data_IF_499555687030
#
_entry.id   IF_499555687030
#
_cell.length_a   1.000
_cell.length_b   1.000
_cell.length_c   1.000
_cell.angle_alpha   90.00
_cell.angle_beta   90.00
_cell.angle_gamma   90.00
#
_symmetry.space_group_name_H-M   'P 1'
#
loop_
_entity.id
_entity.type
_entity.pdbx_description
1 polymer ?
#
# COMPACT_ATOMS: atom_id res chain seq x y z
N UNK A 1 -17.63 24.23 38.35
CA UNK A 1 -18.09 23.07 38.19
C UNK A 1 -18.23 22.62 36.69
N UNK A 2 -17.50 21.73 36.10
CA UNK A 2 -17.40 21.43 34.80
C UNK A 2 -18.13 19.72 34.69
N UNK A 3 -19.17 19.80 34.15
CA UNK A 3 -19.85 18.41 34.04
C UNK A 3 -19.45 17.86 32.85
N UNK A 4 -18.54 16.86 32.75
CA UNK A 4 -18.05 16.04 31.24
C UNK A 4 -18.80 14.97 31.10
N UNK A 5 -19.65 14.80 30.67
CA UNK A 5 -20.71 13.45 30.83
C UNK A 5 -20.99 13.23 32.20
N UNK A 6 -20.86 11.82 32.42
CA UNK A 6 -21.22 11.67 33.80
C UNK A 6 -20.21 11.64 35.09
N UNK A 7 -19.31 12.64 34.43
CA UNK A 7 -17.94 13.03 35.53
C UNK A 7 -18.46 14.51 36.11
N UNK A 8 -18.23 14.58 37.63
CA UNK A 8 -17.76 16.16 38.00
C UNK A 8 -16.17 16.57 38.43
N UNK A 9 -16.09 17.64 37.51
CA UNK A 9 -14.77 18.17 37.29
C UNK A 9 -14.75 19.01 37.80
N UNK A 10 -14.14 19.35 39.26
CA UNK A 10 -13.70 20.38 40.20
C UNK A 10 -11.91 20.23 40.52
N UNK A 11 -11.42 21.48 39.67
CA UNK A 11 -10.34 21.88 39.49
C UNK A 11 -9.13 20.65 39.54
N UNK A 12 -9.36 20.07 38.24
CA UNK A 12 -8.53 18.46 38.16
C UNK A 12 -8.57 17.53 38.93
N UNK A 13 -9.43 17.69 39.45
CA UNK A 13 -10.05 16.70 41.01
C UNK A 13 -10.86 15.42 40.46
N UNK A 14 -10.58 14.21 40.16
CA UNK A 14 -11.81 13.56 39.59
C UNK A 14 -11.66 12.11 40.27
N UNK A 15 -13.24 11.73 40.55
CA UNK A 15 -13.39 10.80 41.73
C UNK A 15 -13.81 9.49 40.55
N UNK A 16 -13.00 8.57 40.41
CA UNK A 16 -13.02 7.48 39.87
C UNK A 16 -12.23 6.06 40.36
N UNK A 17 -13.46 5.51 41.25
CA UNK A 17 -12.35 4.12 42.06
C UNK A 17 -12.23 3.24 40.70
N UNK A 18 -11.29 2.55 40.31
CA UNK A 18 -11.40 1.41 39.85
C UNK A 18 -11.49 0.27 40.13
N UNK A 19 -12.42 -0.40 40.85
CA UNK A 19 -12.05 -1.66 42.18
C UNK A 19 -10.88 -2.54 41.58
N UNK A 20 -10.03 -3.12 41.91
CA UNK A 20 -9.04 -4.31 42.54
C UNK A 20 -9.51 -4.84 43.28
N UNK A 21 -9.33 -6.04 43.50
CA UNK A 21 -10.05 -6.61 44.37
C UNK A 21 -9.71 -6.44 46.12
N UNK A 22 -10.45 -6.50 47.16
CA UNK A 22 -10.44 -6.59 48.51
C UNK A 22 -10.58 -5.32 49.15
N UNK A 23 -11.44 -4.47 48.37
CA UNK A 23 -11.87 -3.07 48.93
C UNK A 23 -10.69 -2.33 49.14
N UNK A 24 -9.52 -2.30 47.56
CA UNK A 24 -8.59 -0.89 47.55
C UNK A 24 -8.91 -0.43 46.12
N UNK A 25 -9.42 0.80 46.37
CA UNK A 25 -9.95 1.29 45.44
C UNK A 25 -8.26 1.88 44.88
N UNK A 26 -8.22 2.14 43.35
CA UNK A 26 -7.30 2.55 42.45
C UNK A 26 -7.63 3.67 41.66
N UNK A 27 -6.30 4.92 41.35
CA UNK A 27 -6.88 5.41 40.18
C UNK A 27 -7.08 4.86 39.29
N UNK A 28 -7.80 5.69 38.17
CA UNK A 28 -7.81 4.87 36.47
C UNK A 28 -6.18 5.36 36.15
N UNK A 29 -5.89 4.93 34.64
CA UNK A 29 -4.65 4.72 34.41
C UNK A 29 -4.48 6.81 34.21
N UNK A 30 -3.58 7.81 33.74
CA UNK A 30 -3.57 8.72 33.88
C UNK A 30 -3.96 9.56 34.90
N UNK A 31 -4.22 9.45 35.71
CA UNK A 31 -4.29 9.76 37.50
C UNK A 31 -3.59 8.66 39.03
N UNK A 32 -3.66 10.06 39.48
CA UNK A 32 -2.49 9.73 41.03
C UNK A 32 -3.13 9.79 41.98
N UNK A 33 -3.25 9.23 43.16
CA UNK A 33 -3.96 9.57 44.16
C UNK A 33 -4.74 7.83 45.03
N UNK A 34 -5.23 8.79 46.25
CA UNK A 34 -5.71 7.59 47.14
C UNK A 34 -7.32 6.68 46.56
N UNK A 35 -7.66 6.83 45.30
CA UNK A 35 -8.66 6.12 44.39
C UNK A 35 -10.23 6.17 44.99
N UNK A 36 -10.05 6.66 46.38
CA UNK A 36 -11.71 6.60 47.15
C UNK A 36 -12.02 8.00 47.51
N UNK A 37 -11.14 9.02 47.55
CA UNK A 37 -11.19 10.44 47.39
C UNK A 37 -11.08 11.47 46.70
N UNK A 38 -9.99 11.71 46.08
CA UNK A 38 -9.29 12.65 44.98
C UNK A 38 -8.40 11.51 44.09
N UNK A 39 -8.18 11.60 42.63
CA UNK A 39 -7.56 11.28 42.18
C UNK A 39 -7.57 12.43 41.22
N UNK A 40 -5.66 12.72 40.90
CA UNK A 40 -5.50 14.11 40.20
C UNK A 40 -4.78 13.35 39.16
N UNK A 41 -5.00 14.13 38.13
CA UNK A 41 -4.97 13.93 36.24
C UNK A 41 -3.03 14.28 36.59
N UNK A 42 -2.23 13.06 36.13
CA UNK A 42 -0.80 12.98 36.05
C UNK A 42 -0.75 14.28 34.52
N UNK A 43 0.20 15.17 35.12
CA UNK A 43 0.46 15.88 34.15
C UNK A 43 1.39 15.23 33.15
N UNK A 44 1.72 14.04 32.56
CA UNK A 44 2.41 13.58 31.70
C UNK A 44 3.73 14.27 30.89
N UNK A 45 2.94 15.88 30.78
CA UNK A 45 4.12 16.78 29.82
C UNK A 45 4.93 17.24 31.13
N UNK A 46 4.80 17.39 31.79
CA UNK A 46 5.35 17.86 33.33
C UNK A 46 6.64 17.06 33.67
N UNK A 47 5.99 15.93 33.83
CA UNK A 47 6.83 15.25 34.21
C UNK A 47 7.66 14.54 33.32
N UNK A 48 7.71 15.29 32.00
CA UNK A 48 8.53 14.39 30.85
C UNK A 48 8.58 12.80 30.32
N UNK A 49 7.28 12.58 30.76
CA UNK A 49 7.02 11.01 30.35
C UNK A 49 7.03 10.61 29.14
N UNK A 50 6.17 11.54 28.27
CA UNK A 50 5.43 11.90 27.35
C UNK A 50 6.10 12.40 26.34
N UNK A 51 6.01 12.32 25.26
CA UNK A 51 6.67 13.47 23.98
C UNK A 51 7.84 13.78 23.66
N UNK A 52 8.94 12.61 24.41
CA UNK A 52 10.46 13.24 24.79
C UNK A 52 11.04 13.70 23.84
N UNK A 53 10.07 13.86 22.12
CA UNK A 53 10.74 14.55 20.95
C UNK A 53 11.38 15.69 20.63
N UNK A 54 12.24 15.97 19.94
CA UNK A 54 12.58 17.83 20.36
C UNK A 54 11.81 18.35 19.47
N UNK A 55 10.94 17.59 18.41
CA UNK A 55 9.97 18.58 17.70
C UNK A 55 8.62 18.13 17.76
N UNK A 56 8.25 17.79 19.27
CA UNK A 56 7.15 17.12 19.24
C UNK A 56 6.61 18.64 20.46
N UNK A 57 5.11 19.06 20.03
CA UNK A 57 4.51 19.53 21.55
C UNK A 57 3.35 18.61 21.81
N UNK A 58 3.79 18.51 23.68
CA UNK A 58 3.14 17.70 24.88
C UNK A 58 1.77 18.67 24.78
N UNK A 59 0.89 18.58 25.10
CA UNK A 59 -0.43 18.79 25.28
C UNK A 59 -0.88 17.87 26.57
N UNK A 60 -1.16 18.57 28.04
CA UNK A 60 -1.86 17.58 28.87
C UNK A 60 -3.19 17.68 28.37
N UNK A 61 -4.13 16.63 29.22
CA UNK A 61 -5.58 16.39 28.37
C UNK A 61 -5.86 15.65 29.81
N UNK A 62 -7.07 15.86 29.90
CA UNK A 62 -7.61 15.00 31.60
C UNK A 62 -7.72 13.15 31.12
N UNK A 63 -7.13 12.81 31.97
CA UNK A 63 -6.30 11.31 32.08
C UNK A 63 -5.86 10.96 30.95
N UNK A 64 -5.25 11.69 29.97
CA UNK A 64 -4.02 11.44 29.00
C UNK A 64 -3.32 12.71 28.15
N UNK A 65 -2.47 12.26 27.55
CA UNK A 65 -1.84 13.53 27.06
C UNK A 65 -1.72 13.42 25.81
N UNK A 66 -2.07 14.44 24.68
CA UNK A 66 -1.85 14.38 23.27
C UNK A 66 -0.40 15.11 22.93
N UNK A 67 0.25 14.10 21.95
CA UNK A 67 1.51 14.78 21.49
C UNK A 67 0.91 14.65 19.78
N UNK A 68 1.77 16.17 19.40
CA UNK A 68 1.72 16.66 17.97
C UNK A 68 3.08 17.03 17.62
N UNK A 69 3.62 16.69 16.62
CA UNK A 69 4.79 16.60 15.68
C UNK A 69 4.36 18.34 15.21
N UNK A 70 5.64 18.97 15.26
CA UNK A 70 5.63 20.30 14.14
C UNK A 70 5.41 19.95 12.73
N UNK A 71 4.81 20.68 11.90
CA UNK A 71 4.67 20.16 10.41
C UNK A 71 3.60 19.47 10.04
N UNK A 72 4.13 18.89 8.84
CA UNK A 72 3.53 17.69 8.25
C UNK A 72 3.94 16.26 8.87
N UNK A 73 4.21 16.27 10.17
CA UNK A 73 5.27 15.05 10.50
C UNK A 73 3.44 14.32 11.06
N UNK A 74 4.06 12.44 11.30
CA UNK A 74 3.34 11.78 12.03
C UNK A 74 3.57 11.39 13.33
N UNK A 75 2.76 11.37 14.30
CA UNK A 75 3.40 11.43 16.02
C UNK A 75 3.06 9.51 15.98
N UNK A 76 4.39 8.97 16.32
CA UNK A 76 3.94 7.35 16.63
C UNK A 76 4.57 7.08 18.30
N UNK A 77 3.18 6.41 18.83
CA UNK A 77 3.22 6.47 20.57
C UNK A 77 4.12 5.25 20.91
N UNK A 78 4.54 4.71 19.92
CA UNK A 78 5.54 3.41 20.33
C UNK A 78 7.18 3.63 20.45
N UNK A 79 7.49 4.39 19.41
CA UNK A 79 8.66 4.89 19.58
C UNK A 79 9.09 6.25 19.84
N UNK A 80 7.95 7.34 19.96
CA UNK A 80 8.56 8.50 20.52
C UNK A 80 8.73 9.25 19.32
N UNK A 81 8.36 9.15 18.30
CA UNK A 81 8.80 9.45 17.32
C UNK A 81 8.17 10.30 16.32
N UNK A 82 8.19 11.24 15.32
CA UNK A 82 7.92 12.04 14.44
C UNK A 82 8.37 11.52 12.97
N UNK A 83 7.44 11.13 12.19
CA UNK A 83 7.64 10.73 11.20
C UNK A 83 7.59 11.41 9.82
N UNK A 84 8.20 12.20 9.00
CA UNK A 84 7.44 12.91 7.94
C UNK A 84 6.69 12.03 6.55
N UNK A 85 5.60 12.21 6.63
CA UNK A 85 4.31 12.22 5.89
C UNK A 85 5.50 11.44 4.64
N UNK A 86 6.34 12.41 3.60
CA UNK A 86 7.27 12.07 3.00
C UNK A 86 8.36 10.94 3.12
N UNK A 87 7.86 9.66 3.05
CA UNK A 87 8.42 8.51 2.76
C UNK A 87 7.74 8.01 1.56
N UNK A 88 7.45 8.57 0.98
CA UNK A 88 7.15 8.25 -0.63
C UNK A 88 8.69 7.82 -0.84
N UNK A 89 9.97 7.56 -0.56
CA UNK A 89 11.29 7.03 -0.83
C UNK A 89 11.46 5.95 -1.55
N UNK A 90 10.00 4.79 -1.53
CA UNK A 90 10.00 3.59 -2.35
C UNK A 90 9.19 4.13 -3.54
N UNK A 91 8.96 5.26 -4.22
CA UNK A 91 8.50 5.45 -5.62
C UNK A 91 8.91 5.28 -6.49
N UNK A 92 9.92 6.37 -6.06
CA UNK A 92 11.04 6.68 -7.20
C UNK A 92 12.12 5.71 -7.73
N UNK A 93 12.75 4.41 -6.31
CA UNK A 93 13.29 3.17 -6.52
C UNK A 93 12.21 2.20 -7.00
N UNK A 94 11.31 1.78 -6.84
CA UNK A 94 9.96 1.24 -7.76
C UNK A 94 10.14 1.44 -8.97
N UNK A 95 9.81 2.76 -9.47
CA UNK A 95 9.39 3.26 -10.61
C UNK A 95 10.83 2.93 -11.53
N UNK A 96 12.34 3.13 -11.05
CA UNK A 96 13.19 3.31 -11.59
C UNK A 96 13.44 1.41 -12.10
N UNK A 97 13.24 0.41 -11.19
CA UNK A 97 12.90 -0.91 -11.53
C UNK A 97 12.05 -1.18 -12.36
N UNK A 98 10.72 -0.40 -12.50
CA UNK A 98 9.65 -0.88 -13.70
C UNK A 98 10.45 -0.23 -14.85
N UNK A 99 10.77 0.68 -15.06
CA UNK A 99 11.40 0.83 -16.31
C UNK A 99 12.45 0.35 -16.99
N UNK A 100 13.36 -0.16 -15.79
CA UNK A 100 14.66 -0.78 -16.67
C UNK A 100 13.70 -2.75 -16.85
N UNK A 101 12.59 -3.17 -16.40
CA UNK A 101 12.35 -4.12 -16.88
C UNK A 101 11.63 -4.30 -18.19
N UNK A 102 10.67 -3.03 -18.73
CA UNK A 102 9.97 -2.22 -19.31
C UNK A 102 11.09 -2.56 -20.87
N UNK A 103 12.26 -1.91 -20.58
CA UNK A 103 13.22 -1.58 -21.80
C UNK A 103 13.78 -2.62 -21.69
N UNK A 104 14.05 -4.25 -20.55
CA UNK A 104 14.68 -5.44 -20.79
C UNK A 104 13.83 -6.13 -22.12
N UNK A 105 12.10 -5.69 -21.68
CA UNK A 105 11.15 -6.49 -22.32
C UNK A 105 11.40 -6.66 -23.75
N UNK A 106 11.02 -5.04 -23.80
CA UNK A 106 10.64 -4.35 -25.04
C UNK A 106 12.06 -4.88 -26.05
N UNK A 107 13.22 -4.86 -25.77
CA UNK A 107 14.16 -5.26 -26.58
C UNK A 107 14.45 -6.37 -27.22
N UNK A 108 14.13 -7.35 -25.88
CA UNK A 108 14.29 -9.15 -26.07
C UNK A 108 12.62 -9.02 -27.16
N UNK A 109 11.80 -8.37 -27.14
CA UNK A 109 10.10 -8.55 -28.17
C UNK A 109 11.35 -8.25 -29.35
N UNK A 110 11.58 -7.27 -29.60
CA UNK A 110 12.37 -6.56 -30.61
C UNK A 110 13.23 -7.36 -31.72
N UNK A 111 14.26 -8.02 -29.98
CA UNK A 111 15.07 -9.00 -31.04
C UNK A 111 14.33 -10.75 -31.34
N UNK A 112 13.61 -11.22 -30.59
CA UNK A 112 12.58 -12.06 -31.14
C UNK A 112 11.93 -11.86 -32.38
N UNK A 113 11.25 -10.66 -32.53
CA UNK A 113 10.73 -10.39 -33.73
C UNK A 113 11.48 -10.30 -35.39
N UNK A 114 12.31 -9.79 -34.80
CA UNK A 114 13.61 -9.62 -35.97
C UNK A 114 14.16 -11.06 -36.27
N UNK A 115 14.60 -11.40 -35.08
CA UNK A 115 15.18 -13.18 -35.41
C UNK A 115 13.88 -14.07 -36.14
N UNK A 116 12.82 -14.02 -35.75
CA UNK A 116 11.78 -14.91 -36.58
C UNK A 116 11.50 -14.17 -37.94
N UNK A 117 11.79 -12.90 -37.73
CA UNK A 117 11.66 -12.15 -39.31
C UNK A 117 12.48 -12.42 -40.26
N UNK A 118 13.96 -12.46 -39.82
CA UNK A 118 14.96 -13.05 -40.38
C UNK A 118 14.76 -14.68 -41.05
N UNK A 119 14.87 -16.13 -40.17
CA UNK A 119 14.82 -16.85 -40.05
C UNK A 119 13.26 -16.95 -41.31
N UNK A 120 12.24 -16.34 -41.41
CA UNK A 120 11.05 -16.41 -42.50
C UNK A 120 11.74 -16.11 -44.13
N UNK A 121 12.60 -14.74 -43.72
CA UNK A 121 12.87 -14.57 -44.64
C UNK A 121 13.62 -15.30 -45.72
N UNK A 122 14.42 -15.86 -44.55
CA UNK A 122 15.55 -16.80 -45.37
C UNK A 122 15.18 -18.11 -46.30
N UNK A 123 13.81 -18.15 -45.34
CA UNK A 123 13.25 -19.76 -45.86
C UNK A 123 12.35 -19.32 -47.49
N UNK A 124 12.06 -17.68 -47.59
CA UNK A 124 11.53 -17.64 -48.89
C UNK A 124 12.67 -17.76 -50.21
N UNK A 125 13.68 -17.13 -49.71
CA UNK A 125 14.70 -16.86 -50.86
C UNK A 125 15.93 -18.36 -51.04
N UNK A 126 15.76 -19.05 -50.48
CA UNK A 126 15.91 -20.40 -50.95
C UNK A 126 15.46 -21.60 -51.00
N UNK A 127 14.31 -21.99 -50.86
CA UNK A 127 13.64 -23.32 -50.86
C UNK A 127 12.65 -23.25 -51.84
N UNK A 128 12.02 -22.48 -52.90
CA UNK A 128 11.43 -22.60 -53.98
C UNK A 128 11.75 -22.85 -55.01
N UNK A 129 13.50 -23.07 -54.86
CA UNK A 129 14.06 -23.98 -55.68
C UNK A 129 14.14 -25.25 -55.72
N UNK A 130 13.91 -25.79 -54.83
CA UNK A 130 14.08 -27.39 -54.57
C UNK A 130 12.75 -27.99 -54.05
N UNK A 131 11.88 -27.13 -54.31
CA UNK A 131 10.21 -27.50 -54.05
C UNK A 131 10.02 -27.62 -55.75
N UNK A 132 10.66 -27.20 -56.79
CA UNK A 132 10.20 -26.97 -57.77
C UNK A 132 10.30 -28.18 -58.59
N UNK A 133 10.78 -29.36 -58.33
CA UNK A 133 11.57 -30.59 -59.12
C UNK A 133 11.11 -31.48 -58.59
N UNK A 134 9.49 -31.67 -57.80
CA UNK A 134 8.84 -33.18 -57.21
C UNK A 134 7.52 -32.71 -57.76
N UNK A 135 6.95 -31.83 -58.17
CA UNK A 135 5.24 -31.77 -58.50
C UNK A 135 5.11 -32.52 -60.06
N UNK A 136 5.07 -33.22 -60.80
CA UNK A 136 4.70 -33.68 -62.20
C UNK A 136 3.43 -33.21 -61.66
N UNK A 137 2.80 -32.11 -62.90
CA UNK A 137 1.63 -32.14 -63.17
C UNK A 137 1.16 -33.15 -64.26
N UNK A 138 0.57 -34.43 -64.18
CA UNK A 138 -0.15 -35.71 -64.61
C UNK A 138 -1.34 -34.79 -64.97
N UNK A 139 -1.08 -34.42 -66.25
CA UNK A 139 -2.49 -33.47 -67.12
C UNK A 139 -3.03 -35.09 -67.86
N UNK A 140 -4.33 -34.83 -66.95
CA UNK A 140 -5.64 -35.82 -67.82
C UNK A 140 -6.71 -35.50 -67.15
N UNK A 141 -7.44 -34.35 -68.24
CA UNK A 141 -8.57 -34.12 -69.26
C UNK A 141 -9.33 -35.01 -68.30
N UNK A 142 -10.87 -34.47 -68.58
CA UNK A 142 -12.66 -35.03 -68.74
C UNK A 142 -13.21 -34.87 -67.92
N UNK A 143 -13.76 -32.94 -68.71
CA UNK A 143 -15.36 -33.15 -68.94
C UNK A 143 -16.56 -33.12 -67.88
N UNK A 144 -17.54 -31.95 -68.95
CA UNK A 144 -18.18 -30.56 -68.20
C UNK A 144 -19.53 -30.85 -67.26
N UNK A 145 -19.62 -29.43 -67.07
CA UNK A 145 -21.26 -29.37 -66.80
C UNK A 145 -21.87 -29.42 -65.65
N UNK A 146 -22.47 -28.75 -64.92
CA UNK A 146 -23.85 -27.52 -65.11
C UNK A 146 -23.80 -27.13 -63.67
N UNK A 147 -24.22 -25.94 -64.27
CA UNK A 147 -25.17 -24.70 -63.02
C UNK A 147 -26.20 -24.91 -62.80
N UNK A 148 -26.59 -23.66 -61.75
CA UNK A 148 -28.19 -23.26 -61.58
C UNK A 148 -28.46 -24.14 -59.82
N UNK A 149 -28.66 -23.25 -58.98
CA UNK A 149 -29.34 -22.37 -58.55
C UNK A 149 -30.86 -23.34 -58.29
N UNK A 150 -31.50 -23.27 -57.06
CA UNK A 150 -32.72 -22.86 -56.75
C UNK A 150 -32.80 -22.93 -55.05
N UNK A 151 -32.79 -21.50 -55.00
CA UNK A 151 -34.03 -21.19 -53.95
C UNK A 151 -34.76 -21.98 -52.35
N UNK A 152 -35.01 -21.56 -51.50
CA UNK A 152 -35.87 -21.13 -50.55
C UNK A 152 -36.27 -22.42 -49.65
N UNK A 153 -36.29 -21.97 -48.13
CA UNK A 153 -37.13 -22.22 -47.18
C UNK A 153 -36.45 -23.39 -46.21
#
# INVERSE_FOLDING_TARGET
MEVVGMAVVINKFFSACKEFGDNKCQCPSGFKGDGTKTCEDVDECKEKKACQCPECSCKNTYGSYDCTCSGDLLYMREQDACISKSASQVRGAWFAIVVVLTVLAIAAVGGYAIYKYRLRSYMDSEIRAIMAQYMPLDNQTEVPNHSQEKNHA
#
